data_IF_983699866229
#
_entry.id   IF_983699866229
#
_cell.length_a   1.000
_cell.length_b   1.000
_cell.length_c   1.000
_cell.angle_alpha   90.00
_cell.angle_beta   90.00
_cell.angle_gamma   90.00
#
_symmetry.space_group_name_H-M   'P 1'
#
loop_
_entity.id
_entity.type
_entity.pdbx_description
1 polymer ?
#
# COMPACT_ATOMS: atom_id res chain seq x y z
N UNK A 1 33.96 11.37 46.94
CA UNK A 1 35.14 11.46 45.99
C UNK A 1 34.32 11.88 44.60
N UNK A 2 33.31 11.32 44.46
CA UNK A 2 32.47 11.79 42.57
C UNK A 2 32.24 13.03 42.67
N UNK A 3 32.30 14.21 43.11
CA UNK A 3 31.93 15.72 43.20
C UNK A 3 33.08 16.48 42.38
N UNK A 4 34.28 15.85 43.27
CA UNK A 4 35.30 17.03 42.36
C UNK A 4 35.92 16.57 40.94
N UNK A 5 35.43 15.49 40.63
CA UNK A 5 35.68 14.93 39.03
C UNK A 5 34.62 15.97 38.32
N UNK A 6 33.51 15.62 38.62
CA UNK A 6 32.32 16.40 37.82
C UNK A 6 32.86 18.35 37.72
N UNK A 7 33.42 18.69 38.55
CA UNK A 7 34.17 20.41 38.93
C UNK A 7 34.99 20.43 38.01
N UNK A 8 35.94 19.57 38.04
CA UNK A 8 37.02 19.55 37.14
C UNK A 8 36.78 19.47 35.61
N UNK A 9 35.57 18.95 35.03
CA UNK A 9 35.37 18.68 33.68
C UNK A 9 34.38 20.30 33.37
N UNK A 10 34.27 20.74 34.24
CA UNK A 10 33.36 21.92 33.90
C UNK A 10 34.06 23.13 33.50
N UNK A 11 35.40 23.06 34.42
CA UNK A 11 36.03 24.21 34.37
C UNK A 11 37.29 24.36 33.18
N UNK A 12 37.32 22.70 32.36
CA UNK A 12 37.90 22.45 31.29
C UNK A 12 37.26 22.82 29.92
N UNK A 13 36.34 22.83 30.38
CA UNK A 13 35.19 23.11 28.94
C UNK A 13 34.90 24.46 28.73
N UNK A 14 35.41 25.60 29.66
CA UNK A 14 34.99 26.94 29.52
C UNK A 14 36.47 27.49 28.83
N UNK A 15 37.94 27.34 28.88
CA UNK A 15 38.68 27.57 28.64
C UNK A 15 39.41 27.34 26.88
N UNK A 16 37.77 26.70 25.75
CA UNK A 16 38.10 26.16 24.58
C UNK A 16 37.64 26.99 23.05
N UNK A 17 36.73 28.42 24.63
CA UNK A 17 35.79 29.35 23.17
C UNK A 17 35.44 30.27 23.53
N UNK A 18 36.42 31.42 22.62
CA UNK A 18 36.55 32.47 22.67
C UNK A 18 36.30 33.62 23.36
N UNK A 19 36.62 34.47 23.72
CA UNK A 19 35.99 35.75 24.71
C UNK A 19 35.22 36.45 24.65
N UNK A 20 34.02 36.52 25.09
CA UNK A 20 32.67 37.69 25.14
C UNK A 20 32.46 37.72 26.40
N UNK A 21 32.98 38.12 27.38
CA UNK A 21 32.31 39.05 28.23
C UNK A 21 30.85 38.19 29.30
N UNK A 22 31.14 37.19 30.15
CA UNK A 22 30.69 36.91 31.31
C UNK A 22 30.64 37.77 32.40
N UNK A 23 29.89 39.00 32.87
CA UNK A 23 30.17 39.65 33.85
C UNK A 23 29.37 39.05 35.16
N UNK A 24 30.16 38.68 36.65
CA UNK A 24 29.35 38.09 37.68
C UNK A 24 27.70 38.51 38.11
N UNK A 25 27.14 37.61 37.69
CA UNK A 25 25.96 38.11 39.01
C UNK A 25 25.82 37.10 40.08
N UNK A 26 25.85 37.48 41.36
CA UNK A 26 25.59 36.63 42.00
C UNK A 26 25.01 35.43 42.62
N UNK A 27 25.62 34.48 42.90
CA UNK A 27 25.24 33.05 43.54
C UNK A 27 24.80 34.02 45.25
N UNK A 28 23.73 33.26 45.49
CA UNK A 28 23.01 33.66 46.93
C UNK A 28 21.35 33.44 46.58
N UNK A 29 20.63 32.53 46.47
CA UNK A 29 19.86 31.71 47.46
C UNK A 29 19.46 30.30 46.78
N UNK A 30 19.93 29.40 47.33
CA UNK A 30 19.83 27.95 47.33
C UNK A 30 18.97 27.98 48.98
N UNK A 31 17.44 27.78 48.44
CA UNK A 31 16.79 27.06 49.67
C UNK A 31 15.19 26.24 48.95
N UNK A 32 15.39 25.04 49.47
CA UNK A 32 14.22 24.19 49.37
C UNK A 32 13.56 23.43 48.02
N UNK A 33 13.86 22.54 47.66
CA UNK A 33 13.39 21.06 47.69
C UNK A 33 13.90 20.31 46.95
N UNK A 34 14.73 19.26 47.11
CA UNK A 34 15.18 17.80 47.28
C UNK A 34 13.76 16.91 47.68
N UNK A 35 12.77 17.16 46.06
CA UNK A 35 12.48 15.77 46.32
C UNK A 35 12.15 15.44 44.70
N UNK A 36 13.28 15.21 44.25
CA UNK A 36 13.48 14.68 42.30
C UNK A 36 13.06 12.81 42.76
N UNK A 37 11.98 12.85 42.90
CA UNK A 37 11.58 11.12 42.91
C UNK A 37 12.57 10.07 42.73
N UNK A 38 13.14 9.21 42.96
CA UNK A 38 13.32 7.46 42.33
C UNK A 38 12.52 6.79 41.71
N UNK A 39 11.44 7.38 41.87
CA UNK A 39 10.61 6.83 41.20
C UNK A 39 10.02 7.39 39.67
N UNK A 40 11.25 7.92 38.96
CA UNK A 40 11.28 8.92 37.90
C UNK A 40 12.15 7.65 36.88
N UNK A 41 13.31 7.29 37.79
CA UNK A 41 14.63 6.98 37.04
C UNK A 41 13.76 5.39 36.36
N UNK A 42 12.98 4.76 37.41
CA UNK A 42 12.08 3.28 37.03
C UNK A 42 11.21 3.61 35.90
N UNK A 43 10.47 4.52 35.80
CA UNK A 43 9.57 5.13 34.67
C UNK A 43 10.89 5.41 33.34
N UNK A 44 11.86 6.08 33.34
CA UNK A 44 12.52 6.18 32.01
C UNK A 44 13.12 5.28 31.73
N UNK A 45 13.21 3.97 32.46
CA UNK A 45 13.94 2.66 32.28
C UNK A 45 12.84 1.77 31.29
N UNK A 46 11.71 2.31 32.00
CA UNK A 46 10.19 1.81 31.28
C UNK A 46 10.16 2.10 30.38
N UNK A 47 9.98 3.63 29.59
CA UNK A 47 9.76 4.26 28.27
C UNK A 47 10.91 3.52 27.41
N UNK A 48 12.13 3.58 28.10
CA UNK A 48 12.74 2.79 26.93
C UNK A 48 12.30 1.43 26.55
N UNK A 49 12.06 0.70 27.50
CA UNK A 49 11.85 -0.97 26.76
C UNK A 49 10.65 -0.62 26.06
N UNK A 50 9.26 0.36 26.58
CA UNK A 50 8.30 0.14 25.55
C UNK A 50 8.88 1.00 24.51
N UNK A 51 9.88 1.46 24.45
CA UNK A 51 9.95 2.65 22.69
C UNK A 51 11.21 1.63 22.07
N UNK A 52 11.89 0.34 22.57
CA UNK A 52 11.81 -0.72 21.95
C UNK A 52 11.25 -1.67 21.48
N UNK A 53 10.42 -2.03 22.28
CA UNK A 53 9.07 -2.94 22.15
C UNK A 53 8.32 -2.12 20.82
N UNK A 54 7.87 -1.08 20.57
CA UNK A 54 7.43 -0.03 19.81
C UNK A 54 8.25 -0.01 18.28
N UNK A 55 9.44 0.08 18.42
CA UNK A 55 10.67 0.15 17.21
C UNK A 55 10.59 -1.62 17.00
N UNK A 56 10.43 -2.09 17.82
CA UNK A 56 10.18 -3.88 17.19
C UNK A 56 9.12 -4.22 16.10
N UNK A 57 8.05 -3.50 16.88
CA UNK A 57 6.64 -3.85 16.29
C UNK A 57 6.75 -3.13 14.85
N UNK A 58 7.41 -1.66 14.65
CA UNK A 58 7.43 -0.96 13.95
C UNK A 58 8.31 -1.25 12.87
N UNK A 59 9.37 -2.42 12.76
CA UNK A 59 10.61 -3.25 12.35
C UNK A 59 9.77 -4.51 11.59
N UNK A 60 8.67 -4.71 12.50
CA UNK A 60 7.90 -6.38 12.29
C UNK A 60 7.12 -5.75 11.10
N UNK A 61 5.94 -5.25 11.62
CA UNK A 61 5.03 -4.29 10.40
C UNK A 61 5.50 -3.70 9.12
N UNK A 62 6.87 -2.67 9.20
CA UNK A 62 7.46 -2.78 7.87
C UNK A 62 8.22 -3.79 7.07
N UNK A 63 8.58 -5.01 7.82
CA UNK A 63 9.16 -6.35 6.89
C UNK A 63 7.63 -6.79 6.48
N UNK A 64 6.78 -7.03 6.91
CA UNK A 64 5.86 -7.70 6.48
C UNK A 64 4.82 -6.76 5.46
N UNK A 65 5.05 -5.73 5.11
CA UNK A 65 4.31 -4.58 4.53
C UNK A 65 5.23 -4.99 2.77
N UNK A 66 6.56 -5.11 2.97
CA UNK A 66 7.21 -5.36 2.24
C UNK A 66 7.45 -6.31 1.96
N UNK A 67 7.21 -7.66 2.24
CA UNK A 67 7.01 -9.18 1.87
C UNK A 67 5.71 -9.08 0.43
N UNK A 68 4.56 -8.11 1.67
CA UNK A 68 3.33 -8.59 0.61
C UNK A 68 3.95 -7.44 -0.89
N UNK A 69 4.94 -6.57 -0.65
CA UNK A 69 5.14 -5.39 -1.79
C UNK A 69 6.14 -6.53 -2.45
N UNK A 70 6.74 -7.28 -2.11
CA UNK A 70 7.42 -8.06 -3.22
C UNK A 70 6.79 -9.12 -3.96
N UNK A 71 5.88 -9.88 -3.42
CA UNK A 71 4.83 -10.49 -3.74
C UNK A 71 4.25 -10.05 -4.99
N UNK A 72 3.94 -9.19 -4.94
CA UNK A 72 3.28 -8.21 -6.27
C UNK A 72 4.51 -7.87 -7.30
N UNK A 73 5.87 -7.69 -7.09
CA UNK A 73 6.81 -7.45 -8.03
C UNK A 73 7.57 -8.08 -8.29
N UNK A 74 7.57 -9.39 -7.66
CA UNK A 74 8.40 -10.97 -8.09
C UNK A 74 7.98 -11.45 -9.14
N UNK A 75 6.83 -11.97 -9.49
CA UNK A 75 6.37 -13.01 -10.55
C UNK A 75 5.27 -12.98 -10.99
N UNK A 76 4.88 -11.93 -11.93
CA UNK A 76 4.00 -11.69 -12.66
C UNK A 76 4.64 -12.19 -13.92
N UNK A 77 5.08 -13.50 -13.63
CA UNK A 77 5.33 -14.01 -15.36
C UNK A 77 4.06 -14.71 -15.83
N UNK A 78 3.33 -14.05 -16.94
CA UNK A 78 2.20 -14.32 -17.89
C UNK A 78 1.46 -15.82 -16.96
N UNK A 79 0.77 -16.05 -16.22
CA UNK A 79 0.02 -17.48 -15.66
C UNK A 79 -0.07 -17.17 -14.13
N UNK A 80 0.05 -16.07 -13.29
CA UNK A 80 -0.28 -16.39 -11.82
C UNK A 80 -1.54 -15.32 -11.58
N UNK A 81 -2.69 -16.68 -11.39
CA UNK A 81 -3.77 -16.10 -10.88
C UNK A 81 -3.62 -16.39 -9.31
N UNK A 82 -3.83 -15.64 -8.40
CA UNK A 82 -4.13 -15.77 -7.30
C UNK A 82 -5.05 -16.24 -7.09
N UNK A 83 -6.11 -17.17 -7.43
CA UNK A 83 -7.44 -17.61 -7.13
C UNK A 83 -7.45 -18.23 -5.62
N UNK A 84 -7.68 -17.52 -4.86
CA UNK A 84 -8.56 -17.95 -3.63
C UNK A 84 -9.92 -18.88 -3.65
N UNK A 85 -9.98 -20.00 -2.95
CA UNK A 85 -10.87 -20.43 -2.36
C UNK A 85 -12.17 -19.64 -1.71
N UNK A 86 -13.22 -19.30 -2.48
CA UNK A 86 -14.32 -18.85 -2.26
C UNK A 86 -14.93 -19.02 -0.67
N UNK A 87 -14.64 -20.30 0.29
CA UNK A 87 -15.47 -20.73 0.90
C UNK A 87 -13.80 -21.24 1.44
N UNK A 88 -14.09 -21.63 2.98
CA UNK A 88 -13.26 -21.99 4.16
C UNK A 88 -13.48 -23.51 4.31
N UNK A 89 -14.52 -23.68 3.67
CA UNK A 89 -15.03 -25.16 3.67
C UNK A 89 -13.96 -26.18 2.35
N UNK A 90 -14.04 -25.48 1.19
CA UNK A 90 -13.25 -26.06 0.37
C UNK A 90 -12.28 -27.28 -0.09
N UNK A 91 -11.35 -27.21 1.15
CA UNK A 91 -10.35 -28.35 1.47
C UNK A 91 -11.36 -29.85 0.99
N UNK A 92 -12.40 -29.82 2.37
CA UNK A 92 -13.48 -30.98 2.19
C UNK A 92 -13.85 -31.59 1.22
N UNK A 93 -13.97 -30.34 0.15
CA UNK A 93 -14.35 -30.62 -1.23
C UNK A 93 -13.76 -30.98 -2.25
N UNK A 94 -12.48 -31.88 -2.29
CA UNK A 94 -10.94 -31.57 -3.12
C UNK A 94 -11.45 -33.25 -3.49
N UNK A 95 -12.19 -34.10 -2.97
CA UNK A 95 -12.93 -35.37 -4.28
C UNK A 95 -14.12 -34.44 -4.95
N UNK A 96 -15.02 -34.11 -4.86
CA UNK A 96 -16.03 -33.43 -6.12
C UNK A 96 -15.46 -32.64 -7.34
N UNK A 97 -13.74 -32.04 -6.89
CA UNK A 97 -13.83 -31.51 -7.79
C UNK A 97 -13.55 -31.65 -9.56
N UNK A 98 -13.88 -33.17 -9.86
CA UNK A 98 -14.07 -33.24 -11.11
C UNK A 98 -15.61 -33.36 -11.23
N UNK A 99 -16.20 -33.67 -10.49
CA UNK A 99 -17.67 -34.59 -10.57
C UNK A 99 -18.47 -32.97 -10.46
N UNK A 100 -18.34 -31.99 -9.61
CA UNK A 100 -19.35 -30.52 -9.39
C UNK A 100 -18.74 -29.92 -10.08
N UNK A 101 -19.41 -28.87 -11.19
CA UNK A 101 -18.62 -27.80 -11.54
C UNK A 101 -18.85 -26.48 -10.89
N UNK A 102 -19.74 -26.20 -9.57
CA UNK A 102 -19.95 -25.82 -8.93
C UNK A 102 -18.73 -25.48 -7.33
N UNK A 103 -17.93 -26.79 -7.15
CA UNK A 103 -16.95 -26.92 -6.61
C UNK A 103 -15.74 -26.18 -7.01
N UNK A 104 -15.50 -26.94 -8.40
CA UNK A 104 -14.29 -26.75 -9.11
C UNK A 104 -14.49 -24.73 -9.56
N UNK A 105 -15.42 -24.31 -9.87
CA UNK A 105 -15.60 -22.73 -9.68
C UNK A 105 -15.86 -22.23 -8.45
N UNK A 106 -16.18 -22.29 -6.93
CA UNK A 106 -16.31 -22.00 -5.90
C UNK A 106 -14.56 -22.05 -5.53
N UNK A 107 -14.26 -23.10 -5.60
CA UNK A 107 -12.73 -23.97 -4.50
C UNK A 107 -11.53 -24.21 -5.61
N UNK A 108 -11.64 -23.00 -6.65
CA UNK A 108 -10.60 -23.15 -7.55
C UNK A 108 -9.19 -23.18 -7.20
N UNK A 109 -8.61 -22.91 -5.62
CA UNK A 109 -7.21 -23.22 -5.21
C UNK A 109 -7.44 -24.64 -5.07
N UNK A 110 -8.15 -25.01 -4.45
CA UNK A 110 -8.58 -26.42 -3.25
C UNK A 110 -8.24 -27.33 -4.45
N UNK A 111 -9.07 -27.14 -5.83
CA UNK A 111 -9.13 -27.91 -7.04
C UNK A 111 -8.44 -27.64 -8.20
N UNK A 112 -6.78 -26.80 -7.47
CA UNK A 112 -5.99 -26.50 -8.51
C UNK A 112 -6.30 -26.39 -10.19
N UNK A 113 -7.21 -25.62 -10.16
CA UNK A 113 -7.67 -25.22 -11.59
C UNK A 113 -6.88 -24.10 -12.66
N UNK A 114 -6.47 -24.64 -13.49
CA UNK A 114 -5.64 -23.87 -14.36
C UNK A 114 -6.03 -22.63 -14.68
N UNK A 115 -5.14 -21.63 -14.64
CA UNK A 115 -5.86 -20.35 -14.67
C UNK A 115 -5.27 -19.65 -16.44
N UNK A 116 -6.52 -19.95 -17.17
CA UNK A 116 -6.73 -19.38 -18.43
C UNK A 116 -7.19 -17.88 -18.48
N UNK A 117 -5.84 -17.44 -18.63
CA UNK A 117 -6.05 -15.55 -19.23
C UNK A 117 -7.36 -15.60 -19.60
N UNK A 118 -8.00 -14.63 -19.50
CA UNK A 118 -9.12 -14.33 -20.35
C UNK A 118 -8.52 -13.95 -21.83
N UNK A 119 -8.89 -14.48 -23.15
CA UNK A 119 -8.38 -14.31 -24.26
C UNK A 119 -8.48 -12.30 -24.60
N UNK A 120 -6.96 -12.34 -24.98
CA UNK A 120 -7.37 -10.81 -25.62
C UNK A 120 -8.03 -10.51 -26.93
N UNK A 121 -8.81 -9.38 -26.51
CA UNK A 121 -9.50 -8.86 -27.40
C UNK A 121 -9.70 -9.07 -28.67
N UNK A 122 -10.24 -9.12 -30.13
CA UNK A 122 -10.63 -9.01 -30.99
C UNK A 122 -9.13 -7.92 -31.91
N UNK A 123 -9.95 -6.67 -31.46
CA UNK A 123 -9.07 -5.63 -31.54
C UNK A 123 -6.97 -5.28 -31.26
N UNK A 124 -7.19 -6.22 -30.13
CA UNK A 124 -5.70 -6.25 -29.48
C UNK A 124 -4.55 -6.26 -31.06
N UNK A 125 -5.10 -7.39 -31.51
CA UNK A 125 -4.14 -7.86 -32.48
C UNK A 125 -4.45 -7.45 -33.80
N UNK A 126 -4.76 -5.93 -33.82
CA UNK A 126 -5.14 -5.08 -35.02
C UNK A 126 -3.90 -4.06 -34.81
N UNK A 127 -3.76 -3.32 -36.54
CA UNK A 127 -2.83 -2.46 -36.44
C UNK A 127 -2.56 -1.54 -35.02
N UNK A 128 -3.45 -0.91 -35.13
CA UNK A 128 -3.50 0.23 -33.84
C UNK A 128 -3.95 -0.30 -32.75
N UNK A 129 -4.72 -1.04 -32.27
CA UNK A 129 -4.97 -1.94 -31.11
C UNK A 129 -6.40 -1.53 -31.05
N UNK A 130 -6.94 -1.44 -29.58
CA UNK A 130 -8.35 -1.22 -29.24
C UNK A 130 -8.46 0.19 -29.00
N UNK A 131 -9.62 0.71 -28.99
CA UNK A 131 -10.18 1.86 -28.41
C UNK A 131 -10.28 1.63 -26.83
N UNK A 132 -10.47 2.48 -26.21
CA UNK A 132 -10.81 2.66 -25.10
C UNK A 132 -11.92 1.88 -24.40
N UNK A 133 -12.73 1.97 -24.95
CA UNK A 133 -13.60 0.30 -24.86
C UNK A 133 -13.13 -0.88 -24.75
N UNK A 134 -11.82 -1.25 -25.35
CA UNK A 134 -11.43 -2.84 -25.48
C UNK A 134 -12.43 -3.73 -26.18
N UNK A 135 -13.32 -2.99 -27.51
CA UNK A 135 -13.87 -3.64 -28.17
C UNK A 135 -13.94 -3.06 -29.73
N UNK A 136 -13.82 -1.75 -29.59
CA UNK A 136 -13.35 -1.19 -31.21
C UNK A 136 -12.30 -1.22 -31.51
N UNK A 137 -12.19 -1.39 -32.80
CA UNK A 137 -10.40 -1.81 -33.32
C UNK A 137 -10.77 -0.48 -33.74
N UNK A 138 -9.11 0.61 -33.32
CA UNK A 138 -9.15 1.78 -33.89
C UNK A 138 -8.77 1.92 -35.28
N UNK A 139 -9.01 2.75 -35.95
CA UNK A 139 -8.75 2.66 -37.65
C UNK A 139 -7.31 3.60 -37.49
N UNK A 140 -6.50 4.72 -36.91
CA UNK A 140 -5.40 5.07 -36.72
C UNK A 140 -5.13 5.21 -35.78
N UNK A 141 -3.91 6.02 -35.12
CA UNK A 141 -3.11 6.48 -34.17
C UNK A 141 -3.83 7.22 -33.64
N UNK A 142 -3.29 7.42 -31.95
CA UNK A 142 -4.10 8.02 -31.29
C UNK A 142 -5.69 7.99 -31.03
N UNK A 143 -5.77 6.93 -31.05
CA UNK A 143 -7.77 6.64 -30.80
C UNK A 143 -8.22 6.80 -32.06
N UNK A 144 -7.81 7.26 -33.41
CA UNK A 144 -8.60 7.57 -34.41
C UNK A 144 -9.52 6.18 -34.77
N UNK A 145 -10.42 6.99 -35.47
CA UNK A 145 -12.15 6.32 -35.68
C UNK A 145 -12.17 5.64 -34.56
N UNK A 146 -12.05 5.78 -32.89
CA UNK A 146 -12.66 5.63 -32.16
C UNK A 146 -13.95 6.44 -31.32
N UNK A 147 -14.77 5.69 -30.68
CA UNK A 147 -15.77 6.37 -30.06
C UNK A 147 -15.49 7.64 -29.29
N UNK A 148 -16.44 9.08 -29.21
CA UNK A 148 -16.21 9.61 -28.00
C UNK A 148 -16.14 9.07 -26.61
N UNK A 149 -14.89 9.31 -25.90
CA UNK A 149 -14.99 8.92 -24.67
C UNK A 149 -15.45 9.87 -24.15
N UNK A 150 -16.32 10.07 -23.88
CA UNK A 150 -17.66 10.41 -23.05
C UNK A 150 -18.91 10.10 -22.21
N UNK A 151 -18.86 10.53 -20.97
CA UNK A 151 -20.47 10.20 -20.25
C UNK A 151 -21.48 10.18 -20.77
N UNK A 152 -22.49 8.94 -20.94
CA UNK A 152 -23.45 9.04 -21.72
C UNK A 152 -24.89 9.45 -20.45
N UNK A 153 -24.58 9.21 -19.33
CA UNK A 153 -25.82 9.57 -18.47
C UNK A 153 -25.38 11.07 -17.56
N UNK A 154 -25.83 11.74 -16.82
CA UNK A 154 -25.93 12.41 -15.78
C UNK A 154 -25.47 12.07 -14.58
N UNK A 155 -26.31 10.96 -14.74
CA UNK A 155 -26.25 10.17 -13.02
C UNK A 155 -24.33 9.44 -12.71
N UNK A 156 -23.66 9.50 -13.65
CA UNK A 156 -22.23 8.88 -13.46
C UNK A 156 -21.58 9.54 -12.10
N UNK A 157 -21.75 10.51 -11.65
CA UNK A 157 -21.01 10.84 -10.61
C UNK A 157 -21.50 10.64 -9.44
N UNK A 158 -23.02 10.17 -9.53
CA UNK A 158 -23.45 9.65 -8.57
C UNK A 158 -22.87 7.44 -8.10
N UNK A 159 -22.41 6.92 -9.47
CA UNK A 159 -22.36 5.88 -9.28
C UNK A 159 -20.97 5.71 -9.16
N UNK A 160 -20.14 6.63 -9.35
CA UNK A 160 -18.44 6.32 -9.06
C UNK A 160 -18.12 5.43 -8.76
N UNK A 161 -18.41 5.05 -7.33
CA UNK A 161 -17.84 3.86 -6.46
C UNK A 161 -18.16 2.29 -6.98
N UNK A 162 -18.97 2.42 -8.28
CA UNK A 162 -19.59 1.29 -8.99
C UNK A 162 -18.51 1.23 -10.06
N UNK A 163 -17.26 1.87 -10.27
CA UNK A 163 -16.47 1.84 -11.40
C UNK A 163 -15.36 0.96 -10.65
N UNK A 164 -15.77 0.16 -9.72
CA UNK A 164 -14.76 -1.10 -9.34
C UNK A 164 -15.25 -2.61 -9.82
N UNK A 165 -14.21 -3.25 -10.04
CA UNK A 165 -14.09 -4.64 -11.09
C UNK A 165 -14.63 -5.49 -9.91
N UNK A 166 -15.78 -5.96 -9.50
CA UNK A 166 -16.57 -6.58 -9.23
C UNK A 166 -18.30 -6.13 -8.97
N UNK A 167 -18.46 -5.38 -8.68
CA UNK A 167 -19.75 -4.65 -8.65
C UNK A 167 -20.58 -4.78 -9.72
N UNK A 168 -21.74 -4.90 -9.29
CA UNK A 168 -23.33 -5.64 -9.78
C UNK A 168 -23.27 -4.49 -10.70
N UNK A 169 -22.92 -3.29 -11.32
CA UNK A 169 -23.00 -2.01 -11.91
C UNK A 169 -21.94 -1.83 -13.03
N UNK A 170 -20.56 -2.11 -12.21
CA UNK A 170 -19.24 -2.37 -12.81
C UNK A 170 -19.37 -2.29 -14.57
N UNK A 171 -19.87 -3.38 -15.36
CA UNK A 171 -20.11 -3.42 -16.75
C UNK A 171 -21.25 -2.14 -17.31
N UNK A 172 -21.79 -1.71 -16.72
CA UNK A 172 -22.38 -0.52 -17.01
C UNK A 172 -22.08 0.78 -17.19
N UNK A 173 -21.35 1.09 -15.45
CA UNK A 173 -20.13 2.05 -16.09
C UNK A 173 -18.94 2.16 -16.83
N UNK A 174 -18.44 0.88 -16.89
CA UNK A 174 -17.57 1.03 -18.35
C UNK A 174 -18.22 1.36 -19.83
N UNK A 175 -19.02 1.60 -20.00
CA UNK A 175 -19.75 1.56 -21.32
C UNK A 175 -20.88 3.09 -21.34
N UNK A 176 -20.97 3.43 -20.02
CA UNK A 176 -21.46 4.58 -19.98
C UNK A 176 -21.61 5.38 -19.45
N UNK A 177 -20.13 5.89 -18.79
CA UNK A 177 -19.58 6.73 -17.72
C UNK A 177 -18.17 6.34 -17.89
N UNK A 178 -17.45 6.30 -18.99
CA UNK A 178 -16.47 5.95 -19.21
C UNK A 178 -15.19 7.51 -18.42
N UNK A 179 -15.96 8.35 -18.58
CA UNK A 179 -15.47 9.80 -18.56
C UNK A 179 -14.98 9.90 -16.42
N UNK A 180 -16.17 9.64 -15.46
CA UNK A 180 -16.49 9.50 -14.45
C UNK A 180 -15.56 8.12 -14.35
N UNK A 181 -15.71 7.25 -14.77
CA UNK A 181 -14.80 6.22 -14.23
C UNK A 181 -12.78 6.26 -14.78
N UNK A 182 -12.38 6.96 -15.36
CA UNK A 182 -11.45 7.34 -15.54
C UNK A 182 -10.98 5.98 -16.54
N UNK A 183 -11.56 5.33 -17.72
CA UNK A 183 -11.37 4.54 -18.62
C UNK A 183 -10.97 5.03 -19.93
N UNK A 184 -10.72 6.16 -20.19
CA UNK A 184 -10.46 6.37 -21.62
C UNK A 184 -8.89 6.66 -22.14
N UNK A 185 -8.26 6.32 -21.14
CA UNK A 185 -6.71 5.80 -21.23
C UNK A 185 -5.85 4.89 -21.54
N UNK A 186 -6.90 3.32 -21.52
CA UNK A 186 -6.63 2.52 -20.99
C UNK A 186 -6.66 1.94 -22.83
N UNK A 187 -6.96 2.50 -23.43
CA UNK A 187 -6.96 1.87 -25.40
C UNK A 187 -5.73 1.71 -25.53
N UNK A 188 -4.74 2.44 -25.43
CA UNK A 188 -3.59 3.34 -26.32
C UNK A 188 -2.10 2.46 -26.27
N UNK A 189 -2.06 1.68 -25.02
CA UNK A 189 -0.82 1.30 -24.87
C UNK A 189 -0.49 -0.25 -25.44
N UNK A 190 0.48 -0.49 -26.44
CA UNK A 190 1.00 -1.62 -26.82
C UNK A 190 1.73 -1.17 -25.74
N UNK A 191 2.22 -2.15 -25.32
CA UNK A 191 3.71 -2.90 -25.03
C UNK A 191 4.91 -2.99 -25.67
N UNK A 192 5.60 -1.82 -25.93
CA UNK A 192 6.91 -1.95 -26.60
C UNK A 192 7.65 -3.54 -26.36
#
# INVERSE_FOLDING_TARGET
>A
MKSVVLLALVVLFCSAISPISCNPVDLDELDSSKDLDIMDFERLLAADKVKNELKAKREFLQQSFMDDLIDDLGNHKRGSCNFKDSHVNCPKYKGLCSMLKQIRDNCKKTCEVPCRAPAPPACASSKFGCCWDLETEATGKNQEGCPACKDARSFCMFFKSSCEEGQRSYKYMKTHCPETCGYCDLGAKKKK
#
